data_IF_904506292377
#
_entry.id   IF_904506292377
#
_cell.length_a   1.000
_cell.length_b   1.000
_cell.length_c   1.000
_cell.angle_alpha   90.00
_cell.angle_beta   90.00
_cell.angle_gamma   90.00
#
_symmetry.space_group_name_H-M   'P 1'
#
loop_
_entity.id
_entity.type
_entity.pdbx_description
1 polymer ?
#
# COMPACT_ATOMS: atom_id res chain seq x y z
N UNK A 1 -29.79 -5.89 9.04
CA UNK A 1 -28.25 -6.24 9.97
C UNK A 1 -27.53 -5.02 8.81
N UNK A 2 -26.92 -3.53 10.39
CA UNK A 2 -26.25 -2.82 9.24
C UNK A 2 -25.01 -2.78 8.77
N UNK A 3 -24.56 -2.74 7.61
CA UNK A 3 -23.27 -3.18 6.85
C UNK A 3 -22.49 -1.74 7.41
N UNK A 4 -21.18 -2.37 7.95
CA UNK A 4 -20.70 -1.68 8.90
C UNK A 4 -19.37 -1.16 7.13
N UNK A 5 -19.16 0.26 6.98
CA UNK A 5 -18.42 1.01 6.23
C UNK A 5 -16.82 0.00 6.46
N UNK A 6 -16.49 -0.51 5.46
CA UNK A 6 -14.82 -0.79 5.68
C UNK A 6 -13.96 0.12 5.96
N UNK A 7 -13.28 -0.37 6.62
CA UNK A 7 -11.38 0.41 6.83
C UNK A 7 -10.84 0.66 5.45
N UNK A 8 -9.94 1.41 5.13
CA UNK A 8 -9.63 1.31 3.71
C UNK A 8 -8.50 1.61 3.46
N UNK A 9 -7.20 1.29 3.18
CA UNK A 9 -5.79 1.31 3.11
C UNK A 9 -5.84 1.46 1.55
N UNK A 10 -4.61 2.57 1.62
CA UNK A 10 -4.12 2.88 0.57
C UNK A 10 -2.92 2.59 0.18
N UNK A 11 -2.33 1.73 -0.34
CA UNK A 11 -0.66 1.48 -0.51
C UNK A 11 -0.16 2.47 -1.58
N UNK A 12 1.06 3.26 -1.72
CA UNK A 12 1.47 4.27 -2.17
C UNK A 12 3.39 4.18 -2.73
N UNK A 13 3.73 4.10 -3.86
CA UNK A 13 4.80 3.87 -4.14
C UNK A 13 5.17 5.25 -5.33
N UNK A 14 6.05 5.06 -5.82
CA UNK A 14 6.60 6.51 -6.74
C UNK A 14 5.57 6.17 -8.26
N UNK A 15 5.45 5.28 -8.82
CA UNK A 15 5.26 4.76 -10.21
C UNK A 15 4.16 3.82 -9.70
N UNK A 16 3.41 3.28 -9.03
CA UNK A 16 2.11 2.20 -8.75
C UNK A 16 2.35 1.19 -9.80
N UNK A 17 3.92 0.41 -9.70
CA UNK A 17 4.00 -0.61 -11.33
C UNK A 17 4.77 -1.81 -10.30
N UNK A 18 5.74 -1.85 -9.39
CA UNK A 18 6.35 -2.68 -8.35
C UNK A 18 5.78 -2.68 -7.03
N UNK A 19 6.07 -2.26 -5.98
CA UNK A 19 6.12 -1.87 -4.70
C UNK A 19 4.62 -1.55 -4.19
N UNK A 20 4.07 -1.14 -4.86
CA UNK A 20 2.54 -0.85 -3.93
C UNK A 20 1.17 -1.47 -4.41
N UNK A 21 1.29 -2.48 -5.77
CA UNK A 21 0.66 -3.26 -5.83
C UNK A 21 1.00 -4.63 -5.07
N UNK A 22 2.12 -4.97 -5.31
CA UNK A 22 2.25 -5.83 -4.27
C UNK A 22 1.84 -5.92 -2.69
N UNK A 23 2.50 -4.33 -2.37
CA UNK A 23 1.53 -4.34 -0.83
C UNK A 23 0.22 -4.65 -0.84
N UNK A 24 -0.04 -3.88 -2.16
CA UNK A 24 -1.69 -3.94 -1.58
C UNK A 24 -2.12 -5.76 -2.11
N UNK A 25 -1.69 -6.40 -2.81
CA UNK A 25 -2.54 -7.78 -2.69
C UNK A 25 -1.66 -8.69 -1.62
N UNK A 26 -0.58 -8.28 -0.93
CA UNK A 26 -0.34 -8.83 0.20
C UNK A 26 -0.54 -8.47 1.58
N UNK A 27 -1.21 -7.32 1.68
CA UNK A 27 -1.62 -6.60 2.67
C UNK A 27 -3.40 -6.94 2.66
N UNK A 28 -4.26 -7.58 1.45
CA UNK A 28 -5.24 -7.55 1.26
C UNK A 28 -5.03 -9.34 1.85
N UNK A 29 -4.34 -9.84 1.36
CA UNK A 29 -4.46 -11.43 1.49
C UNK A 29 -4.11 -11.54 3.29
N UNK A 30 -3.66 -10.78 3.87
CA UNK A 30 -3.43 -11.20 5.65
C UNK A 30 -4.69 -10.86 6.21
N UNK A 31 -5.47 -9.58 5.53
CA UNK A 31 -6.91 -9.14 6.40
C UNK A 31 -7.84 -9.91 5.81
N UNK A 32 -7.38 -10.66 4.34
CA UNK A 32 -8.49 -11.40 4.57
C UNK A 32 -8.57 -12.88 5.14
N UNK A 33 -7.39 -13.31 5.30
CA UNK A 33 -7.16 -14.43 6.06
C UNK A 33 -7.58 -14.18 8.13
N UNK A 34 -7.74 -13.28 8.24
CA UNK A 34 -8.20 -12.48 9.76
C UNK A 34 -9.86 -11.92 9.55
N UNK A 35 -10.49 -12.24 8.40
CA UNK A 35 -11.75 -11.84 8.54
C UNK A 35 -11.90 -10.58 8.63
N UNK A 36 -11.40 -9.78 8.43
CA UNK A 36 -10.91 -8.51 9.12
C UNK A 36 -11.53 -7.40 7.59
N UNK A 37 -12.55 -6.28 7.73
CA UNK A 37 -13.29 -5.64 6.86
C UNK A 37 -12.45 -4.43 6.79
N UNK A 38 -11.16 -4.92 5.97
CA UNK A 38 -10.40 -3.64 5.16
C UNK A 38 -10.19 -3.65 3.61
N UNK A 39 -10.57 -2.77 2.47
CA UNK A 39 -10.25 -2.27 1.67
C UNK A 39 -9.00 -2.04 1.57
N UNK A 40 -8.53 -2.34 0.50
CA UNK A 40 -6.97 -2.34 0.48
C UNK A 40 -6.82 -1.91 -1.32
N UNK A 41 -6.59 -0.89 -1.45
CA UNK A 41 -5.89 -0.45 -2.66
C UNK A 41 -4.61 0.47 -3.11
N UNK A 42 -4.32 0.37 -4.52
CA UNK A 42 -2.98 0.99 -4.43
C UNK A 42 -2.95 2.22 -5.25
N UNK A 43 -1.98 3.47 -5.58
CA UNK A 43 -1.70 4.18 -6.35
C UNK A 43 -0.20 4.63 -6.34
N UNK A 44 0.20 5.48 -6.90
CA UNK A 44 1.41 6.39 -6.98
C UNK A 44 1.30 7.66 -7.22
N UNK A 45 2.66 8.43 -6.69
CA UNK A 45 2.96 9.84 -6.36
C UNK A 45 2.95 10.22 -7.70
N UNK A 46 3.86 9.58 -9.00
CA UNK A 46 3.97 10.10 -10.10
C UNK A 46 2.89 9.85 -11.29
N UNK A 47 3.03 10.51 -12.25
CA UNK A 47 1.74 10.21 -13.40
C UNK A 47 2.69 9.33 -14.44
N UNK A 48 3.84 8.23 -14.27
CA UNK A 48 4.85 7.61 -15.59
C UNK A 48 3.92 6.41 -16.11
N UNK A 49 3.13 5.54 -15.41
CA UNK A 49 2.72 4.48 -16.43
C UNK A 49 1.03 4.21 -15.91
N UNK A 50 -0.16 5.49 -16.23
CA UNK A 50 -1.34 5.44 -16.03
C UNK A 50 -1.69 4.32 -16.64
N UNK A 51 -2.83 3.33 -16.37
CA UNK A 51 -3.33 2.35 -16.57
C UNK A 51 -2.76 1.34 -16.96
N UNK A 52 -1.63 1.21 -17.02
CA UNK A 52 -0.72 0.07 -17.21
C UNK A 52 -0.75 -1.08 -16.06
N UNK A 53 -0.48 -2.06 -15.72
CA UNK A 53 -0.54 -3.05 -15.28
C UNK A 53 1.05 -3.48 -14.34
N UNK A 54 0.92 -3.79 -13.49
CA UNK A 54 2.39 -3.88 -12.66
C UNK A 54 3.29 -4.86 -13.53
N UNK A 55 4.56 -4.39 -13.03
CA UNK A 55 5.77 -5.13 -13.69
C UNK A 55 5.40 -6.32 -13.79
N UNK A 56 6.14 -6.98 -15.06
CA UNK A 56 6.33 -8.32 -15.30
C UNK A 56 6.99 -9.34 -14.12
N UNK A 57 7.99 -8.68 -14.23
CA UNK A 57 8.57 -9.53 -12.59
C UNK A 57 8.23 -9.70 -11.50
N UNK A 58 7.50 -8.09 -11.37
CA UNK A 58 6.60 -7.75 -10.04
C UNK A 58 5.79 -9.24 -9.74
N UNK A 59 5.18 -9.43 -11.22
CA UNK A 59 3.94 -10.42 -11.15
C UNK A 59 4.57 -11.27 -11.06
N UNK A 60 5.29 -12.17 -11.35
CA UNK A 60 6.10 -13.39 -11.56
C UNK A 60 6.25 -13.97 -10.39
N UNK A 61 7.18 -12.97 -9.31
CA UNK A 61 7.69 -13.68 -8.64
C UNK A 61 6.67 -13.48 -7.36
N UNK A 62 5.40 -12.63 -7.23
CA UNK A 62 4.52 -12.75 -6.73
C UNK A 62 3.63 -13.81 -6.81
N UNK A 63 3.71 -14.39 -8.05
CA UNK A 63 2.67 -15.23 -8.14
C UNK A 63 3.33 -16.81 -7.73
N UNK A 64 4.47 -16.78 -7.73
CA UNK A 64 5.12 -17.95 -6.82
C UNK A 64 4.61 -18.06 -5.65
N UNK A 65 4.49 -17.07 -5.28
CA UNK A 65 3.84 -17.31 -3.79
C UNK A 65 2.12 -17.38 -3.14
N UNK A 66 1.81 -17.13 -4.54
CA UNK A 66 0.41 -17.22 -4.45
C UNK A 66 -0.43 -15.75 -4.78
N UNK A 67 0.50 -15.07 -5.15
CA UNK A 67 0.02 -13.28 -5.34
C UNK A 67 -0.78 -13.29 -6.46
N UNK A 68 -1.56 -12.72 -6.78
CA UNK A 68 -1.72 -12.02 -8.47
C UNK A 68 -1.90 -11.07 -7.97
N UNK A 69 -1.16 -10.50 -9.05
CA UNK A 69 -1.00 -8.99 -9.52
C UNK A 69 -1.72 -8.45 -10.61
N UNK A 70 -1.72 -9.55 -11.69
CA UNK A 70 -2.36 -9.02 -12.95
C UNK A 70 -3.73 -8.48 -13.29
N UNK A 71 -4.75 -8.39 -12.67
CA UNK A 71 -5.72 -7.46 -12.47
C UNK A 71 -5.27 -6.02 -12.07
N UNK A 72 -4.42 -5.60 -11.40
CA UNK A 72 -4.38 -4.11 -11.16
C UNK A 72 -3.99 -3.72 -12.01
N UNK A 73 -3.98 -2.26 -12.28
CA UNK A 73 -4.11 -1.29 -13.03
C UNK A 73 -3.64 0.18 -12.24
N UNK A 74 -2.17 0.71 -12.67
CA UNK A 74 -1.55 1.94 -12.27
C UNK A 74 -2.37 3.27 -12.18
N UNK A 75 -2.51 3.62 -11.26
CA UNK A 75 -3.30 5.04 -11.16
C UNK A 75 -2.27 6.35 -10.43
N UNK A 76 -2.98 7.77 -10.44
CA UNK A 76 -1.85 8.54 -9.96
C UNK A 76 -2.65 8.61 -8.42
N UNK A 77 -2.03 9.18 -7.10
CA UNK A 77 -2.21 9.56 -5.85
C UNK A 77 -3.18 10.68 -6.50
N UNK A 78 -4.53 11.19 -5.83
CA UNK A 78 -5.20 12.86 -5.94
C UNK A 78 -5.43 13.27 -4.19
N UNK A 79 -5.48 14.50 -4.56
CA UNK A 79 -5.78 14.41 -3.17
C UNK A 79 -7.13 14.11 -2.57
N UNK A 80 -8.16 13.88 -3.36
CA UNK A 80 -9.25 13.21 -2.38
C UNK A 80 -8.89 12.06 -2.04
N UNK A 81 -7.93 10.71 -2.43
CA UNK A 81 -7.96 9.94 -1.63
C UNK A 81 -7.38 10.11 -0.50
N UNK A 82 -7.26 11.36 0.23
CA UNK A 82 -6.85 12.33 1.49
C UNK A 82 -8.25 11.98 2.45
N UNK A 83 -9.74 11.82 1.64
CA UNK A 83 -10.77 11.71 2.07
C UNK A 83 -11.40 10.49 2.35
N UNK A 84 -11.23 10.05 1.35
CA UNK A 84 -11.73 8.60 0.82
C UNK A 84 -11.10 7.34 1.51
N UNK A 85 -9.83 7.46 1.74
CA UNK A 85 -9.09 6.54 2.46
C UNK A 85 -8.95 7.01 4.27
N UNK A 86 -8.66 5.37 4.81
CA UNK A 86 -8.54 6.15 6.46
C UNK A 86 -6.93 6.28 6.66
N UNK A 87 -6.05 6.05 5.59
CA UNK A 87 -4.75 5.17 6.16
C UNK A 87 -3.68 5.11 4.44
N UNK A 88 -3.03 5.75 4.59
CA UNK A 88 -2.03 5.79 3.25
C UNK A 88 -1.32 5.44 3.67
N UNK A 89 -0.15 4.46 3.33
CA UNK A 89 0.74 3.60 3.42
C UNK A 89 2.36 4.03 2.46
N UNK A 90 3.02 4.67 2.65
CA UNK A 90 4.22 4.76 2.09
C UNK A 90 5.17 3.72 2.20
N UNK A 91 5.75 3.72 1.02
CA UNK A 91 7.10 2.60 0.60
C UNK A 91 8.49 3.12 1.11
N UNK A 92 9.01 4.09 1.10
CA UNK A 92 10.34 5.06 1.25
C UNK A 92 10.17 6.43 2.12
N UNK A 93 11.24 6.88 2.60
CA UNK A 93 11.20 8.44 3.10
C UNK A 93 10.91 8.79 1.80
N UNK A 94 11.62 9.25 0.77
CA UNK A 94 11.26 10.05 0.03
C UNK A 94 9.44 10.02 -0.61
N UNK A 95 9.45 9.26 -0.67
CA UNK A 95 8.04 8.60 -1.19
C UNK A 95 6.88 9.15 -0.42
N UNK A 96 7.10 8.84 1.39
CA UNK A 96 6.61 9.65 2.36
C UNK A 96 6.53 11.38 2.28
N UNK A 97 7.77 11.68 1.52
CA UNK A 97 7.25 13.45 1.93
C UNK A 97 6.66 13.49 0.36
N UNK A 98 6.94 13.07 -0.67
CA UNK A 98 5.89 13.52 -1.47
C UNK A 98 4.71 12.94 -1.16
N UNK A 99 4.22 12.35 -0.88
CA UNK A 99 2.56 12.12 -0.33
C UNK A 99 2.27 12.63 0.93
N UNK A 100 3.31 13.81 1.66
CA UNK A 100 2.93 14.67 3.12
C UNK A 100 2.63 15.99 1.95
N UNK A 101 3.02 15.79 0.72
CA UNK A 101 3.12 18.03 0.01
C UNK A 101 1.63 17.22 -0.63
N UNK A 102 1.06 16.36 -0.66
CA UNK A 102 -0.24 15.87 -1.63
C UNK A 102 -0.76 16.41 -0.50
N UNK A 103 -0.85 15.81 0.56
CA UNK A 103 -1.53 16.01 2.17
C UNK A 103 -2.02 17.38 2.15
N UNK A 104 -0.73 17.93 2.17
CA UNK A 104 -0.69 19.51 2.64
C UNK A 104 -1.53 20.16 1.30
N UNK A 105 -1.85 20.27 0.41
CA UNK A 105 -2.43 20.30 -0.72
C UNK A 105 -4.13 20.14 -0.61
N UNK A 106 -4.18 19.02 -0.02
CA UNK A 106 -5.54 18.60 0.08
C UNK A 106 -6.52 19.47 1.61
N UNK A 107 -5.39 19.59 2.45
CA UNK A 107 -5.92 20.13 3.44
C UNK A 107 -6.26 21.74 2.92
N UNK A 108 -5.47 22.16 2.61
CA UNK A 108 -5.70 23.54 2.26
C UNK A 108 -7.33 23.65 1.35
N UNK A 109 -6.93 22.51 0.17
CA UNK A 109 -8.53 22.49 -0.48
C UNK A 109 -10.07 22.02 0.19
N UNK A 110 -9.87 21.02 1.51
CA UNK A 110 -10.59 20.40 1.61
C UNK A 110 -10.72 20.90 3.52
N UNK A 111 -9.74 21.24 3.62
CA UNK A 111 -9.78 21.54 5.01
C UNK A 111 -9.61 20.02 6.02
N UNK A 112 -10.69 19.24 6.89
CA UNK A 112 -10.30 17.96 7.33
C UNK A 112 -10.12 16.89 7.06
N UNK A 113 -9.00 15.99 7.11
CA UNK A 113 -8.60 15.03 6.16
C UNK A 113 -8.99 13.72 6.66
N UNK A 114 -9.40 12.47 6.56
CA UNK A 114 -9.49 11.16 6.61
C UNK A 114 -8.80 10.45 7.33
N UNK A 115 -7.72 10.44 6.00
CA UNK A 115 -6.43 9.51 5.83
C UNK A 115 -5.09 10.06 6.83
N UNK A 116 -4.80 8.66 7.96
CA UNK A 116 -3.42 9.10 8.13
C UNK A 116 -2.42 8.55 7.55
N UNK A 117 -1.31 9.09 7.48
CA UNK A 117 0.20 8.97 6.62
C UNK A 117 0.82 7.52 7.63
N UNK A 118 1.79 6.68 7.04
CA UNK A 118 2.19 6.27 7.60
C UNK A 118 2.93 5.71 6.53
N UNK A 119 4.60 5.07 7.11
CA UNK A 119 5.22 3.98 6.49
C UNK A 119 4.46 2.92 6.47
N UNK A 120 4.82 2.20 5.31
CA UNK A 120 4.29 0.51 5.32
C UNK A 120 5.14 -0.31 7.06
N UNK A 121 6.09 -0.01 6.98
CA UNK A 121 7.22 -1.07 8.17
C UNK A 121 6.76 -0.09 9.08
N UNK A 122 6.13 0.88 9.61
CA UNK A 122 6.18 1.25 10.50
C UNK A 122 5.53 0.43 11.98
N UNK A 123 5.30 -0.67 11.94
CA UNK A 123 4.73 -1.17 12.97
C UNK A 123 6.01 -2.93 12.57
N UNK A 124 6.31 -3.00 11.93
CA UNK A 124 7.10 -3.73 11.16
C UNK A 124 8.53 -4.40 12.12
N UNK A 125 8.49 -5.33 12.77
CA UNK A 125 10.05 -5.89 14.04
C UNK A 125 11.02 -6.08 13.40
N UNK A 126 10.89 -6.88 12.29
CA UNK A 126 12.08 -7.32 11.20
C UNK A 126 12.54 -6.27 10.43
N UNK A 127 11.74 -5.30 10.25
CA UNK A 127 12.33 -4.05 8.76
C UNK A 127 11.87 -3.35 10.07
N UNK A 128 12.50 -2.45 10.87
CA UNK A 128 11.85 -1.77 11.62
C UNK A 128 12.12 -0.06 11.11
N UNK A 129 10.82 0.11 10.42
CA UNK A 129 10.49 1.43 9.65
C UNK A 129 11.75 1.48 8.60
N UNK A 130 11.91 0.54 8.10
CA UNK A 130 12.44 0.30 6.78
C UNK A 130 11.71 0.81 5.54
N UNK A 131 12.80 1.42 4.38
CA UNK A 131 12.19 1.55 3.23
C UNK A 131 11.41 0.11 2.40
N UNK A 132 10.91 -0.24 1.86
CA UNK A 132 10.84 -0.82 0.99
C UNK A 132 11.75 -0.86 -0.47
N UNK A 133 12.98 -1.69 -0.67
CA UNK A 133 13.65 -1.68 -1.56
C UNK A 133 13.20 -1.50 -3.13
N UNK A 134 13.62 -0.36 -3.65
CA UNK A 134 13.03 -0.26 -5.32
C UNK A 134 13.36 -1.32 -6.44
N UNK A 135 12.66 -2.31 -6.64
CA UNK A 135 13.22 -3.31 -7.52
C UNK A 135 13.40 -2.71 -9.19
N UNK A 136 13.08 -2.25 -9.62
CA UNK A 136 12.79 -1.89 -10.87
C UNK A 136 14.06 -1.73 -11.58
N UNK A 137 14.87 -1.13 -11.28
CA UNK A 137 16.02 -1.11 -11.63
C UNK A 137 17.05 -2.31 -11.59
N UNK A 138 16.69 -3.07 -10.47
CA UNK A 138 17.77 -3.96 -9.68
C UNK A 138 17.87 -5.47 -9.95
N UNK A 139 18.45 -5.91 -9.18
CA UNK A 139 18.58 -7.76 -9.40
C UNK A 139 17.41 -8.23 -9.26
N UNK A 140 16.69 -9.23 -9.32
CA UNK A 140 16.01 -10.39 -9.62
C UNK A 140 15.89 -10.48 -7.94
N UNK A 141 16.61 -10.57 -7.05
CA UNK A 141 16.39 -10.99 -5.59
C UNK A 141 15.88 -9.61 -5.34
N UNK A 142 15.49 -8.60 -5.91
CA UNK A 142 14.89 -7.06 -5.08
C UNK A 142 13.75 -7.07 -5.39
N UNK A 143 13.38 -8.17 -6.12
CA UNK A 143 11.20 -8.66 -5.55
C UNK A 143 10.90 -9.06 -4.99
N UNK A 144 12.19 -10.57 -4.77
CA UNK A 144 11.96 -11.38 -3.57
C UNK A 144 11.66 -10.45 -2.30
N UNK A 145 13.14 -9.38 -1.75
CA UNK A 145 13.25 -8.66 -0.76
C UNK A 145 12.03 -8.01 -0.43
N UNK A 146 11.28 -7.43 -1.90
CA UNK A 146 10.05 -6.48 -1.56
C UNK A 146 8.63 -7.43 -1.08
N UNK A 147 9.06 -8.57 -1.36
CA UNK A 147 7.81 -9.45 -0.91
C UNK A 147 8.14 -9.99 0.57
N UNK A 148 9.21 -10.40 0.45
CA UNK A 148 9.35 -10.57 2.36
C UNK A 148 9.42 -9.61 3.16
N UNK A 149 9.50 -7.83 2.88
CA UNK A 149 9.19 -7.16 3.71
C UNK A 149 7.37 -6.85 3.45
N UNK A 150 7.17 -6.78 2.47
CA UNK A 150 5.79 -6.48 2.56
C UNK A 150 5.48 -7.89 3.58
N UNK A 151 5.04 -9.26 3.27
CA UNK A 151 4.59 -9.79 3.97
C UNK A 151 4.82 -9.65 5.62
N UNK A 152 5.93 -9.09 6.20
CA UNK A 152 6.20 -8.71 7.22
C UNK A 152 5.58 -8.14 8.27
N UNK A 153 5.79 -6.74 7.47
CA UNK A 153 4.80 -5.66 7.23
C UNK A 153 3.31 -5.52 7.31
N UNK A 154 2.72 -6.86 6.38
CA UNK A 154 1.80 -6.71 6.30
C UNK A 154 0.59 -6.99 7.42
N UNK A 155 1.91 -8.57 7.85
CA UNK A 155 1.23 -8.98 9.19
C UNK A 155 1.34 -8.31 10.45
N UNK A 156 2.17 -7.20 11.10
CA UNK A 156 2.53 -6.17 11.44
C UNK A 156 1.04 -5.01 11.59
N UNK A 157 0.65 -4.95 10.26
CA UNK A 157 -0.29 -4.08 10.28
C UNK A 157 -1.48 -4.67 10.64
N UNK A 158 -1.73 -5.80 10.37
CA UNK A 158 -3.08 -6.98 10.45
C UNK A 158 -2.94 -6.61 12.13
N UNK A 159 -2.00 -6.73 13.10
CA UNK A 159 -2.20 -6.83 14.36
C UNK A 159 -2.53 -5.71 14.72
N UNK A 160 -2.59 -4.32 14.14
CA UNK A 160 -2.91 -3.16 14.62
C UNK A 160 -4.61 -3.24 14.50
N UNK A 161 -4.97 -3.74 13.13
CA UNK A 161 -6.29 -3.23 12.83
C UNK A 161 -6.80 -4.36 13.33
N UNK A 162 -6.12 -5.43 14.12
CA UNK A 162 -7.31 -6.77 14.70
C UNK A 162 -7.71 -5.60 15.86
N UNK A 163 -6.99 -4.65 16.84
CA UNK A 163 -7.26 -3.71 17.67
C UNK A 163 -8.11 -2.73 17.81
N UNK A 164 -8.08 -2.43 16.21
CA UNK A 164 -9.10 -1.05 16.02
C UNK A 164 -9.94 -1.15 15.44
N UNK A 165 -9.96 -1.91 13.93
CA UNK A 165 -11.10 -2.27 13.36
C UNK A 165 -11.83 -3.26 13.79
N UNK A 166 -13.16 -3.19 13.35
CA UNK A 166 -14.26 -4.42 13.65
C UNK A 166 -13.91 -5.48 12.50
N UNK A 167 -14.17 -6.49 12.89
CA UNK A 167 -13.95 -8.00 12.04
C UNK A 167 -15.09 -7.82 11.38
N UNK A 168 -15.51 -8.09 9.79
CA UNK A 168 -16.71 -8.66 9.49
C UNK A 168 -17.28 -9.66 9.68
#
# INVERSE_FOLDING_TARGET
MSSRTPYKVLCVCLGNICRSPTAEVVLRHYCDEQQLNIVVDSAGTSNYHPGKAPDLRSQQHALKRGYDLSTLRARQLTKHDFIDYDLILAMDLENLSNIQNIQRLAETEFGHLRARVALMSEHDQDYPQQALPDPYYGEADGFERVLDQCESSSQAWVEIFKQNVHKV
#
